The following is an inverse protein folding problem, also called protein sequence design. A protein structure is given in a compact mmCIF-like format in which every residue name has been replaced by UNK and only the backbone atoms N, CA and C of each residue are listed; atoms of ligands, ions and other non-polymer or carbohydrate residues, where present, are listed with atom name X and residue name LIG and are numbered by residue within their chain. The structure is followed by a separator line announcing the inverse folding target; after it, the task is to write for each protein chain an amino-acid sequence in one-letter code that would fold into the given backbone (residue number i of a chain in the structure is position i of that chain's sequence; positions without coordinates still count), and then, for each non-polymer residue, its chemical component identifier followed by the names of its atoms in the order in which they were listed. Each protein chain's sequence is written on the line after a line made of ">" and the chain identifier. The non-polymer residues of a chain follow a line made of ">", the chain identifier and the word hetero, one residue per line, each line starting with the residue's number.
data_IF_989711573235
#
_entry.id   IF_989711573235
#
_cell.length_a   1.000
_cell.length_b   1.000
_cell.length_c   1.000
_cell.angle_alpha   90.00
_cell.angle_beta   90.00
_cell.angle_gamma   90.00
#
_symmetry.space_group_name_H-M   'P 1'
#
loop_
_entity.id
_entity.type
_entity.pdbx_description
1 polymer ?
#
# COMPACT_ATOMS: atom_id res chain seq x y z
N UNK A 1 -24.27 -2.06 15.92
CA UNK A 1 -24.30 -1.64 15.58
C UNK A 1 -23.26 -2.04 14.62
N UNK A 2 -23.95 -2.08 14.69
CA UNK A 2 -23.37 -2.07 14.32
C UNK A 2 -22.94 -1.65 13.77
N UNK A 3 -22.73 -1.42 13.51
CA UNK A 3 -22.24 -1.36 12.41
C UNK A 3 -21.88 -1.44 12.31
N UNK A 4 -22.03 -1.50 12.86
CA UNK A 4 -20.70 -0.63 12.10
C UNK A 4 -20.10 -0.57 12.18
N UNK A 5 -20.22 -1.53 11.90
CA UNK A 5 -18.86 -1.62 11.34
C UNK A 5 -18.48 -1.64 11.13
N UNK A 6 -18.88 -1.57 10.13
CA UNK A 6 -18.81 -1.41 9.55
C UNK A 6 -18.02 -1.04 9.04
N UNK A 7 -17.71 -0.92 8.67
CA UNK A 7 -18.19 -0.36 8.39
C UNK A 7 -17.17 -0.29 7.52
N UNK A 8 -16.84 -0.36 7.75
CA UNK A 8 -16.37 -0.22 7.18
C UNK A 8 -15.04 -0.49 6.52
N UNK A 9 -15.68 -1.03 6.86
CA UNK A 9 -15.04 -1.35 6.14
C UNK A 9 -14.57 -1.38 5.00
N UNK A 10 -14.72 -1.10 4.84
CA UNK A 10 -14.14 -1.04 3.35
C UNK A 10 -14.18 -0.81 2.25
N UNK A 11 -13.95 -0.43 2.26
CA UNK A 11 -14.06 -0.50 0.70
C UNK A 11 -13.89 -1.72 0.19
N UNK A 12 -14.85 -1.43 -0.71
CA UNK A 12 -14.57 -3.43 -1.41
C UNK A 12 -15.19 -4.18 -0.47
N UNK A 13 -15.79 -3.91 0.42
CA UNK A 13 -16.21 -4.62 1.49
C UNK A 13 -15.05 -5.41 1.93
N UNK A 14 -14.37 -5.99 1.61
CA UNK A 14 -13.00 -7.21 1.94
C UNK A 14 -12.30 -6.40 3.30
N UNK A 15 -12.17 -7.88 3.79
CA UNK A 15 -11.22 -7.99 5.28
C UNK A 15 -9.91 -7.88 4.93
N UNK A 16 -9.01 -7.01 5.21
CA UNK A 16 -7.37 -7.66 5.24
C UNK A 16 -6.87 -8.69 6.12
N UNK A 17 -6.83 -9.76 5.73
CA UNK A 17 -6.29 -10.83 6.33
C UNK A 17 -4.45 -10.81 6.82
N UNK A 18 -3.84 -11.16 7.84
CA UNK A 18 -2.51 -10.74 8.09
C UNK A 18 -1.79 -11.65 7.19
N UNK A 19 -2.11 -12.99 6.90
CA UNK A 19 -1.29 -13.60 6.03
C UNK A 19 -0.90 -13.03 4.49
N UNK A 20 -2.01 -12.03 4.29
CA UNK A 20 -2.13 -11.90 2.87
C UNK A 20 -0.87 -10.53 2.72
N UNK A 21 -0.51 -10.16 3.88
CA UNK A 21 0.51 -8.74 3.74
C UNK A 21 1.63 -9.54 3.38
N UNK A 22 2.71 -8.36 3.08
CA UNK A 22 4.36 -8.70 3.09
C UNK A 22 5.24 -7.57 3.74
N UNK A 23 6.13 -8.30 3.86
CA UNK A 23 7.18 -7.28 4.49
C UNK A 23 7.83 -6.40 3.73
N UNK A 24 7.46 -4.66 4.60
CA UNK A 24 7.55 -3.48 4.00
C UNK A 24 6.17 -3.29 3.59
N UNK A 25 5.20 -3.60 3.70
CA UNK A 25 3.96 -3.33 3.43
C UNK A 25 3.24 -2.21 4.62
N UNK A 26 2.75 -1.22 3.34
CA UNK A 26 2.41 -0.12 4.71
C UNK A 26 1.17 -0.22 5.21
N UNK A 27 0.29 -0.69 6.27
CA UNK A 27 -0.96 -0.46 6.85
C UNK A 27 -1.49 0.20 8.43
N UNK A 28 -2.29 0.35 8.30
CA UNK A 28 -3.36 1.20 9.55
C UNK A 28 -3.65 0.64 10.36
N UNK A 29 -3.32 0.87 11.75
CA UNK A 29 -3.71 0.57 13.01
C UNK A 29 -5.88 0.80 12.47
N UNK A 30 -6.57 0.88 13.51
CA UNK A 30 -8.05 1.24 13.81
C UNK A 30 -8.31 2.46 13.74
N UNK A 31 -6.81 3.47 14.12
CA UNK A 31 -7.22 4.62 14.47
C UNK A 31 -6.37 5.60 13.54
N UNK A 32 -6.27 4.82 11.97
CA UNK A 32 -5.44 5.24 11.14
C UNK A 32 -3.96 5.47 10.98
N UNK A 33 -3.29 4.84 12.24
CA UNK A 33 -2.01 5.72 12.47
C UNK A 33 -0.89 4.45 11.65
N UNK A 34 -0.12 4.84 10.71
CA UNK A 34 0.29 4.15 9.83
C UNK A 34 1.58 3.29 10.52
N UNK A 35 2.15 2.01 9.87
CA UNK A 35 3.28 0.91 10.61
C UNK A 35 3.49 0.50 8.88
N UNK A 36 4.61 0.13 9.43
CA UNK A 36 5.13 -0.72 8.27
C UNK A 36 5.42 -2.37 8.69
N UNK A 37 5.01 -3.32 7.91
CA UNK A 37 4.92 -4.47 8.15
C UNK A 37 6.50 -5.17 8.23
N UNK A 38 6.98 -6.16 9.74
CA UNK A 38 8.27 -6.80 9.59
C UNK A 38 8.20 -7.93 9.17
N UNK A 39 7.23 -8.65 9.61
CA UNK A 39 6.56 -10.02 10.16
C UNK A 39 5.47 -10.36 9.48
N UNK A 40 5.44 -11.85 9.29
CA UNK A 40 3.68 -11.80 8.79
C UNK A 40 3.51 -13.93 9.17
N UNK A 41 2.74 -13.83 9.61
CA UNK A 41 2.09 -15.29 9.98
C UNK A 41 1.01 -15.29 9.89
N UNK A 42 0.19 -16.66 10.26
CA UNK A 42 -1.05 -17.23 9.54
C UNK A 42 -1.89 -16.51 9.73
N UNK A 43 -2.21 -15.59 10.66
CA UNK A 43 -3.29 -14.83 11.09
C UNK A 43 -2.93 -14.17 12.25
N UNK A 44 -1.48 -13.46 12.13
CA UNK A 44 -1.36 -12.76 13.18
C UNK A 44 -0.03 -11.47 11.78
N UNK A 45 0.69 -10.55 12.14
CA UNK A 45 1.35 -9.48 11.52
C UNK A 45 1.97 -8.76 12.63
N UNK A 46 3.54 -8.50 12.62
CA UNK A 46 3.92 -7.52 13.41
C UNK A 46 4.27 -6.34 12.42
N UNK A 47 3.99 -5.19 13.26
CA UNK A 47 4.68 -3.76 13.05
C UNK A 47 5.74 -2.77 13.37
N UNK A 48 6.18 -1.89 12.62
CA UNK A 48 6.95 -1.03 13.61
C UNK A 48 6.33 1.05 12.93
N UNK A 49 6.55 1.31 13.74
CA UNK A 49 6.35 2.68 13.42
C UNK A 49 7.49 3.25 13.85
N UNK A 50 7.85 4.57 13.11
CA UNK A 50 8.76 5.29 13.23
C UNK A 50 10.37 4.52 13.79
N UNK A 51 10.77 4.56 15.33
CA UNK A 51 11.94 3.70 15.46
C UNK A 51 11.87 2.59 16.53
N UNK A 52 10.28 2.14 16.45
CA UNK A 52 9.82 1.35 17.33
C UNK A 52 10.05 -0.24 16.93
N UNK A 53 11.29 -0.25 16.93
CA UNK A 53 11.86 -1.66 16.61
C UNK A 53 11.93 -2.71 17.96
N UNK A 54 11.93 -2.18 19.23
CA UNK A 54 12.62 -2.78 20.17
C UNK A 54 10.72 -3.19 20.84
N UNK A 55 9.40 -2.94 20.01
CA UNK A 55 8.15 -3.06 20.99
C UNK A 55 7.76 -3.10 19.15
N UNK A 56 7.67 -4.07 18.59
CA UNK A 56 6.14 -3.93 17.39
C UNK A 56 4.80 -4.43 17.78
N UNK A 57 4.42 -3.36 16.90
CA UNK A 57 2.94 -3.71 17.14
C UNK A 57 2.37 -5.36 16.64
N UNK A 58 1.55 -5.44 17.24
CA UNK A 58 0.96 -6.71 16.57
C UNK A 58 -0.48 -6.69 16.04
N UNK A 59 -0.35 -6.99 14.69
CA UNK A 59 -2.17 -7.35 14.67
C UNK A 59 -1.98 -8.53 14.28
N UNK A 60 -3.68 -8.81 14.20
CA UNK A 60 -4.45 -10.44 14.29
C UNK A 60 -5.67 -10.57 13.04
N UNK A 61 -6.13 -11.52 12.92
CA UNK A 61 -7.37 -11.31 12.17
C UNK A 61 -8.83 -10.79 13.04
N UNK A 62 -8.40 -10.82 13.86
CA UNK A 62 -9.91 -10.94 15.14
C UNK A 62 -10.12 -9.26 15.52
N UNK A 63 -8.79 -9.03 16.42
CA UNK A 63 -9.99 -8.06 17.17
C UNK A 63 -8.66 -6.16 16.71
N UNK A 64 -7.48 -6.79 16.13
CA UNK A 64 -7.13 -5.43 15.90
C UNK A 64 -6.24 -5.62 14.69
N UNK A 65 -7.38 -5.63 13.53
CA UNK A 65 -7.40 -5.47 11.88
C UNK A 65 -5.98 -4.31 11.00
N UNK A 66 -5.55 -4.87 10.39
CA UNK A 66 -4.49 -4.00 9.77
C UNK A 66 -5.60 -3.46 8.60
N UNK A 67 -5.37 -2.08 8.54
CA UNK A 67 -6.37 -1.64 7.75
C UNK A 67 -5.57 -0.63 6.39
N UNK A 68 -6.16 -0.88 5.33
CA UNK A 68 -5.45 0.07 3.99
C UNK A 68 -5.42 1.39 4.27
N UNK A 69 -3.87 1.69 3.75
CA UNK A 69 -4.01 2.93 3.59
C UNK A 69 -4.39 3.66 1.84
N UNK A 70 -5.21 4.42 1.80
CA UNK A 70 -5.10 5.26 1.03
C UNK A 70 -4.23 5.51 0.08
N UNK A 71 -4.29 5.85 -1.37
CA UNK A 71 -3.18 6.51 -1.73
C UNK A 71 -3.62 7.78 -1.96
N UNK A 72 -2.70 8.76 -1.64
CA UNK A 72 -3.24 10.05 -1.70
C UNK A 72 -2.35 10.96 -2.07
N UNK A 73 -2.68 12.02 -3.09
CA UNK A 73 -1.61 12.93 -3.79
C UNK A 73 -0.57 13.04 -2.82
N UNK A 74 -0.54 13.66 -1.72
CA UNK A 74 0.78 14.00 -0.86
C UNK A 74 1.84 12.93 -0.91
N UNK A 75 1.03 11.20 -0.81
CA UNK A 75 2.26 10.24 -0.49
C UNK A 75 2.39 10.08 -1.97
N UNK A 76 2.12 10.39 -2.85
CA UNK A 76 2.39 9.94 -4.28
C UNK A 76 3.63 10.81 -4.50
N UNK A 77 3.74 12.21 -4.15
CA UNK A 77 4.51 12.95 -4.17
C UNK A 77 5.97 13.20 -3.01
N UNK A 78 5.46 12.36 -2.02
CA UNK A 78 6.49 12.17 -0.89
C UNK A 78 7.31 11.12 -1.58
N UNK A 79 6.82 10.46 -2.55
CA UNK A 79 7.73 8.78 -3.47
C UNK A 79 8.19 9.40 -4.25
N UNK A 80 8.61 10.84 -4.83
CA UNK A 80 9.05 10.75 -5.84
C UNK A 80 7.97 11.12 -7.20
N UNK A 81 6.70 11.16 -7.58
CA UNK A 81 5.80 11.19 -8.20
C UNK A 81 5.15 12.68 -8.67
N UNK A 82 5.64 13.04 -10.01
CA UNK A 82 5.59 14.39 -10.41
C UNK A 82 3.91 13.91 -10.86
N UNK A 83 3.02 15.09 -10.57
CA UNK A 83 1.77 15.48 -10.88
C UNK A 83 1.52 15.97 -12.42
N UNK A 84 1.34 15.28 -13.40
CA UNK A 84 1.39 15.52 -14.19
C UNK A 84 -0.01 16.69 -14.51
N UNK A 85 -1.05 16.24 -14.24
CA UNK A 85 -2.67 16.45 -14.09
C UNK A 85 -3.04 16.20 -13.05
N UNK A 86 -4.74 16.80 -12.82
CA UNK A 86 -5.25 16.47 -11.41
C UNK A 86 -5.55 14.75 -11.48
N UNK A 87 -5.07 14.28 -12.78
CA UNK A 87 -5.66 12.76 -13.01
C UNK A 87 -4.55 11.86 -13.43
N UNK A 88 -3.35 12.31 -13.03
CA UNK A 88 -2.00 11.44 -13.07
C UNK A 88 -0.87 11.84 -12.62
N UNK A 89 -0.38 11.39 -11.64
CA UNK A 89 0.55 11.10 -11.15
C UNK A 89 1.87 10.15 -11.96
N UNK A 90 3.23 10.45 -12.19
CA UNK A 90 4.23 9.53 -12.70
C UNK A 90 5.81 9.65 -12.19
N UNK A 91 5.99 8.45 -11.96
CA UNK A 91 7.02 8.16 -11.09
C UNK A 91 8.28 7.73 -12.73
N UNK A 92 9.18 8.20 -12.61
CA UNK A 92 10.43 7.44 -13.45
C UNK A 92 10.18 8.05 -15.29
N UNK A 93 10.54 7.23 -15.94
CA UNK A 93 10.49 7.51 -17.12
C UNK A 93 9.63 6.70 -18.30
N UNK A 94 9.20 6.63 -19.28
CA UNK A 94 8.11 5.86 -19.70
C UNK A 94 8.79 5.15 -20.93
N UNK A 95 10.31 5.62 -20.98
CA UNK A 95 11.09 4.80 -22.32
C UNK A 95 12.30 3.78 -21.38
N UNK A 96 11.70 3.55 -20.46
CA UNK A 96 12.61 2.76 -19.43
C UNK A 96 11.94 1.73 -19.25
N UNK A 97 12.00 0.85 -18.01
CA UNK A 97 11.61 0.03 -17.54
C UNK A 97 11.45 0.29 -15.81
N UNK A 98 11.78 1.28 -16.11
CA UNK A 98 10.69 1.58 -14.53
C UNK A 98 10.27 3.12 -14.43
N UNK A 99 8.88 3.00 -14.84
CA UNK A 99 7.96 3.79 -15.26
C UNK A 99 6.70 3.59 -14.21
N UNK A 100 6.21 4.43 -13.63
CA UNK A 100 5.00 4.51 -12.79
C UNK A 100 4.09 4.99 -13.12
N UNK A 101 2.85 5.43 -13.86
CA UNK A 101 1.85 5.93 -13.45
C UNK A 101 0.64 5.53 -12.74
N UNK A 102 0.28 6.38 -12.04
CA UNK A 102 -1.36 6.58 -10.88
C UNK A 102 -1.91 7.75 -11.31
N UNK A 103 -3.78 6.85 -10.92
CA UNK A 103 -4.41 7.95 -11.53
C UNK A 103 -5.63 7.78 -10.25
N UNK A 104 -5.57 8.33 -8.68
CA UNK A 104 -5.92 8.11 -7.46
C UNK A 104 -7.48 8.10 -7.53
N UNK A 105 -7.87 8.95 -8.54
CA UNK A 105 -9.15 9.54 -8.46
C UNK A 105 -9.89 8.45 -8.98
N UNK A 106 -9.40 7.84 -10.58
CA UNK A 106 -10.15 6.95 -11.11
C UNK A 106 -9.41 4.76 -10.74
N UNK A 107 -8.93 5.56 -9.33
CA UNK A 107 -7.91 3.90 -8.77
C UNK A 107 -7.51 3.28 -9.41
N UNK A 108 -6.91 3.76 -10.73
CA UNK A 108 -5.90 3.08 -11.73
C UNK A 108 -4.53 3.28 -11.35
N UNK A 109 -3.74 1.91 -11.78
CA UNK A 109 -2.19 2.06 -11.68
C UNK A 109 -1.75 1.61 -13.36
N UNK A 110 -1.06 2.26 -13.49
CA UNK A 110 0.02 0.99 -14.70
C UNK A 110 1.41 1.43 -14.10
N UNK A 111 2.41 -0.19 -14.49
CA UNK A 111 3.50 -0.10 -13.75
C UNK A 111 3.80 -0.85 -15.13
N UNK A 112 5.53 0.26 -15.44
CA UNK A 112 6.65 -0.80 -16.51
C UNK A 112 7.51 -1.15 -16.00
N UNK A 113 7.92 -2.33 -15.52
CA UNK A 113 8.96 -2.88 -14.64
C UNK A 113 10.02 -3.87 -15.40
N UNK A 114 10.88 -4.03 -14.14
CA UNK A 114 12.26 -4.83 -14.96
C UNK A 114 11.87 -6.01 -15.28
N UNK A 115 10.98 -6.92 -14.73
CA UNK A 115 10.56 -8.29 -14.89
C UNK A 115 9.19 -8.12 -15.44
N UNK A 116 8.01 -6.80 -15.21
CA UNK A 116 7.22 -7.48 -16.55
C UNK A 116 6.18 -5.95 -16.52
N UNK A 117 5.17 -6.04 -16.96
CA UNK A 117 4.31 -5.05 -16.65
C UNK A 117 2.97 -5.06 -16.12
N UNK A 118 2.58 -4.34 -15.31
CA UNK A 118 0.77 -4.62 -14.85
C UNK A 118 0.01 -3.12 -14.86
N UNK A 119 -1.32 -3.42 -15.14
CA UNK A 119 -1.96 -2.68 -15.54
C UNK A 119 -3.25 -2.49 -13.90
N UNK A 120 -3.63 -2.16 -13.11
CA UNK A 120 -4.34 -2.10 -12.23
C UNK A 120 -5.86 -1.62 -12.12
N UNK A 121 -6.72 -1.84 -12.01
CA UNK A 121 -8.18 -1.37 -11.70
C UNK A 121 -8.63 -1.35 -10.84
N UNK A 122 -9.09 -0.57 -10.05
CA UNK A 122 -10.33 -0.23 -8.63
C UNK A 122 -9.30 -0.45 -7.71
N UNK A 123 -7.91 -0.12 -7.84
CA UNK A 123 -6.82 -0.42 -6.53
C UNK A 123 -6.39 0.89 -5.87
N UNK A 124 -6.72 1.56 -5.54
CA UNK A 124 -6.83 2.62 -4.43
C UNK A 124 -5.51 2.46 -3.06
N UNK A 125 -5.03 1.68 -3.09
CA UNK A 125 -4.24 1.06 -1.62
C UNK A 125 -2.70 1.12 -1.93
N UNK A 126 -2.35 1.81 -0.81
CA UNK A 126 -0.50 1.98 -0.62
C UNK A 126 0.19 0.46 -0.97
N UNK A 127 -0.65 -0.73 -0.02
CA UNK A 127 0.30 -1.75 0.22
C UNK A 127 0.00 -2.88 -1.71
N UNK A 128 -0.90 -2.30 -2.42
CA UNK A 128 -1.26 -2.44 -3.55
C UNK A 128 -0.50 -2.53 -4.69
N UNK A 129 -0.15 -1.09 -4.37
CA UNK A 129 1.08 -0.53 -5.20
C UNK A 129 2.16 -0.88 -4.59
N UNK A 130 2.26 -1.39 -3.81
CA UNK A 130 3.89 -1.47 -3.16
C UNK A 130 3.36 -3.30 -3.88
N UNK A 131 2.70 -4.10 -3.69
CA UNK A 131 2.87 -5.19 -4.42
C UNK A 131 3.27 -5.09 -5.86
N UNK A 132 2.15 -4.85 -6.30
CA UNK A 132 2.30 -4.62 -8.08
C UNK A 132 4.36 -3.74 -8.60
N UNK A 133 4.29 -2.88 -7.75
CA UNK A 133 6.18 -3.14 -7.63
C UNK A 133 7.18 -3.87 -8.17
N UNK A 134 6.75 -4.89 -6.76
CA UNK A 134 7.51 -5.73 -6.32
C UNK A 134 7.61 -6.83 -7.68
N UNK A 135 5.99 -7.13 -7.94
CA UNK A 135 5.41 -7.59 -9.06
C UNK A 135 6.29 -7.70 -10.60
N UNK A 136 6.62 -6.37 -10.70
CA UNK A 136 7.39 -5.64 -11.33
C UNK A 136 8.51 -6.03 -11.79
N UNK A 137 9.16 -5.98 -10.52
CA UNK A 137 10.75 -6.18 -10.16
C UNK A 137 11.20 -4.65 -9.66
N UNK A 138 10.05 -3.80 -8.90
CA UNK A 138 10.52 -2.50 -8.61
C UNK A 138 10.50 -2.43 -7.63
N UNK A 139 12.11 -3.17 -6.93
CA UNK A 139 11.63 -3.62 -5.41
C UNK A 139 12.48 -2.37 -4.25
N UNK A 140 13.26 -1.82 -5.05
CA UNK A 140 13.58 -0.41 -4.66
C UNK A 140 12.62 0.63 -4.12
N UNK A 141 11.80 0.80 -5.25
CA UNK A 141 10.55 1.60 -4.90
C UNK A 141 9.87 0.98 -3.77
N UNK A 142 9.81 0.03 -3.78
CA UNK A 142 8.52 -0.67 -3.31
C UNK A 142 8.70 -0.64 -1.38
N UNK A 143 10.26 -0.84 -1.36
CA UNK A 143 10.50 -0.90 -0.04
C UNK A 143 11.00 0.14 0.58
N UNK A 144 11.43 0.91 -0.25
CA UNK A 144 11.31 2.47 0.39
C UNK A 144 10.14 3.50 0.66
N UNK A 145 9.34 2.99 0.37
CA UNK A 145 8.03 3.87 -0.27
C UNK A 145 7.29 4.36 1.75
N UNK A 146 6.77 5.39 1.09
CA UNK A 146 7.03 5.97 2.74
C UNK A 146 5.54 6.70 2.29
N UNK A 147 5.08 7.12 3.63
CA UNK A 147 3.70 7.06 3.74
C UNK A 147 3.35 8.57 4.58
#
# INVERSE_FOLDING_TARGET
>A
MRHLESIQKNDGGREMKCRELQFGDWVADLHGFPMQITNVGDDYAYATFEDNECDPWEFDDKDDQPQPIPITPQILEKNGFIKVNPLRYEYGNPDTDCYVKVNPKKKMMHINGRNANSNLYSHSFVHELQRALRCCGLWDLANNFKV
#
